data_IF_056848777133
#
_entry.id   IF_056848777133
#
_cell.length_a   1.000
_cell.length_b   1.000
_cell.length_c   1.000
_cell.angle_alpha   90.00
_cell.angle_beta   90.00
_cell.angle_gamma   90.00
#
_symmetry.space_group_name_H-M   'P 1'
#
loop_
_entity.id
_entity.type
_entity.pdbx_description
1 polymer ?
#
# COMPACT_ATOMS: atom_id res chain seq x y z
N UNK A 1 -24.11 1.18 8.15
CA UNK A 1 -23.04 1.61 8.26
C UNK A 1 -22.14 1.55 7.21
N UNK A 2 -21.64 2.41 6.19
CA UNK A 2 -20.82 1.79 5.23
C UNK A 2 -19.38 0.74 5.35
N UNK A 3 -19.27 -0.56 4.27
CA UNK A 3 -18.46 -1.45 4.35
C UNK A 3 -16.87 -0.71 4.12
N UNK A 4 -15.78 -1.18 4.42
CA UNK A 4 -14.57 -1.23 4.51
C UNK A 4 -14.19 -0.67 2.74
N UNK A 5 -15.02 -2.20 2.23
CA UNK A 5 -14.73 -2.19 0.45
C UNK A 5 -15.26 -1.07 -0.18
N UNK A 6 -16.14 -0.46 0.38
CA UNK A 6 -16.93 1.09 -0.25
C UNK A 6 -15.66 2.07 -0.01
N UNK A 7 -14.94 2.28 1.06
CA UNK A 7 -14.01 3.48 1.53
C UNK A 7 -12.83 2.79 0.93
N UNK A 8 -12.71 1.65 0.25
CA UNK A 8 -11.45 1.57 -0.29
C UNK A 8 -11.69 1.60 -1.62
N UNK A 9 -12.64 1.49 -2.28
CA UNK A 9 -13.11 1.75 -3.90
C UNK A 9 -12.98 2.82 -3.71
N UNK A 10 -14.11 3.65 -2.89
CA UNK A 10 -13.95 5.13 -2.60
C UNK A 10 -12.26 6.28 -2.91
N UNK A 11 -11.46 5.53 -1.97
CA UNK A 11 -10.56 6.12 -1.81
C UNK A 11 -9.11 5.81 -3.33
N UNK A 12 -9.69 4.83 -4.24
CA UNK A 12 -9.14 4.61 -5.24
C UNK A 12 -9.65 5.55 -6.58
N UNK A 13 -11.25 5.49 -6.72
CA UNK A 13 -11.79 6.58 -7.40
C UNK A 13 -12.48 8.04 -7.22
N UNK A 14 -12.63 7.92 -5.77
CA UNK A 14 -12.80 9.42 -5.45
C UNK A 14 -12.43 9.56 -3.82
N UNK A 15 -11.04 10.02 -3.98
CA UNK A 15 -10.45 9.98 -2.33
C UNK A 15 -11.16 11.28 -1.66
N UNK A 16 -10.83 12.35 -2.39
CA UNK A 16 -11.87 13.61 -1.37
C UNK A 16 -12.95 13.38 -1.09
N UNK A 17 -14.14 12.95 -1.43
CA UNK A 17 -15.47 12.23 -1.12
C UNK A 17 -15.22 11.44 -0.28
N UNK A 18 -14.90 10.47 0.00
CA UNK A 18 -14.58 8.71 0.78
C UNK A 18 -13.90 9.18 2.28
N UNK A 19 -12.96 10.11 1.92
CA UNK A 19 -11.80 10.31 3.47
C UNK A 19 -12.74 11.69 4.20
N UNK A 20 -13.87 12.62 3.34
CA UNK A 20 -14.96 13.61 4.31
C UNK A 20 -15.67 12.71 4.63
N UNK A 21 -16.30 11.14 4.21
CA UNK A 21 -17.49 10.54 4.39
C UNK A 21 -16.76 9.89 5.47
N UNK A 22 -15.50 9.39 5.80
CA UNK A 22 -14.66 8.39 6.73
C UNK A 22 -14.65 9.41 8.05
N UNK A 23 -14.30 10.71 7.72
CA UNK A 23 -14.07 11.96 8.71
C UNK A 23 -15.35 11.82 9.92
N UNK A 24 -16.23 11.55 9.22
CA UNK A 24 -17.65 11.34 10.42
C UNK A 24 -18.11 10.37 10.63
N UNK A 25 -17.27 9.54 10.37
CA UNK A 25 -18.20 8.10 11.28
C UNK A 25 -16.83 7.18 12.60
N UNK A 26 -17.87 7.52 13.33
CA UNK A 26 -17.28 7.02 15.12
C UNK A 26 -16.15 5.96 14.78
N UNK A 27 -16.63 5.07 13.97
CA UNK A 27 -15.29 3.78 13.97
C UNK A 27 -14.29 3.93 12.80
N UNK A 28 -13.83 5.24 12.64
CA UNK A 28 -12.82 5.46 11.52
C UNK A 28 -11.72 4.35 11.90
N UNK A 29 -11.19 5.09 12.74
CA UNK A 29 -9.46 4.25 13.02
C UNK A 29 -9.46 2.78 12.89
N UNK A 30 -10.87 1.93 13.69
CA UNK A 30 -11.42 0.77 13.19
C UNK A 30 -10.96 0.17 11.66
N UNK A 31 -11.69 1.10 11.15
CA UNK A 31 -11.86 0.79 9.54
C UNK A 31 -10.81 0.82 9.01
N UNK A 32 -10.31 1.82 9.31
CA UNK A 32 -8.52 1.87 8.82
C UNK A 32 -7.67 0.70 9.21
N UNK A 33 -7.81 0.43 10.64
CA UNK A 33 -7.05 -0.71 10.55
C UNK A 33 -7.24 -2.12 10.09
N UNK A 34 -8.76 -2.48 9.68
CA UNK A 34 -9.29 -3.41 8.93
C UNK A 34 -8.76 -3.61 7.85
N UNK A 35 -8.88 -2.47 6.99
CA UNK A 35 -8.52 -2.73 5.71
C UNK A 35 -6.66 -2.76 5.50
N UNK A 36 -5.80 -1.85 6.74
CA UNK A 36 -4.51 -2.46 6.30
C UNK A 36 -4.39 -3.86 6.96
N UNK A 37 -4.61 -4.38 7.70
CA UNK A 37 -4.84 -5.72 8.03
C UNK A 37 -5.81 -6.51 7.03
N UNK A 38 -6.45 -6.57 6.44
CA UNK A 38 -7.22 -7.59 5.53
C UNK A 38 -5.98 -6.82 4.19
N UNK A 39 -5.19 -6.01 3.74
CA UNK A 39 -4.17 -5.79 2.28
C UNK A 39 -3.08 -6.61 2.55
N UNK A 40 -2.93 -6.49 3.91
CA UNK A 40 -1.32 -7.44 4.76
C UNK A 40 -1.69 -8.68 4.85
N UNK A 41 -2.94 -9.34 4.86
CA UNK A 41 -3.22 -10.49 5.06
C UNK A 41 -3.20 -11.22 3.38
N UNK A 42 -3.75 -10.45 2.61
CA UNK A 42 -3.85 -10.61 0.97
C UNK A 42 -2.37 -10.93 0.85
N UNK A 43 -1.52 -9.66 0.76
CA UNK A 43 -0.36 -9.87 0.39
C UNK A 43 0.46 -11.37 1.48
N UNK A 44 0.13 -11.52 2.22
CA UNK A 44 0.99 -12.82 3.10
C UNK A 44 0.53 -14.06 2.15
N UNK A 45 -1.04 -14.02 1.89
CA UNK A 45 -1.34 -15.51 1.22
C UNK A 45 -0.59 -15.41 0.02
N UNK A 46 -0.34 -14.30 -0.75
CA UNK A 46 0.57 -15.12 -2.02
C UNK A 46 1.81 -14.82 -2.03
N UNK A 47 2.33 -13.99 -1.13
CA UNK A 47 3.79 -14.48 -0.53
C UNK A 47 3.84 -16.20 0.01
N UNK A 48 2.94 -16.27 0.45
CA UNK A 48 2.86 -18.05 0.84
C UNK A 48 2.47 -18.76 -0.40
N UNK A 49 2.13 -18.49 -1.54
CA UNK A 49 1.81 -19.07 -2.66
C UNK A 49 2.58 -19.14 -3.60
N UNK A 50 3.53 -17.65 -3.41
CA UNK A 50 4.71 -17.99 -4.66
C UNK A 50 5.79 -18.88 -3.93
N UNK A 51 5.64 -18.92 -2.40
CA UNK A 51 6.78 -19.71 -1.43
C UNK A 51 6.62 -21.31 -1.62
N UNK A 52 5.50 -21.54 -1.73
CA UNK A 52 4.79 -23.45 -1.71
C UNK A 52 5.29 -23.46 -3.56
N UNK A 53 5.05 -22.63 -4.43
CA UNK A 53 4.89 -22.93 -5.90
C UNK A 53 7.12 -22.97 -6.12
N UNK A 54 7.79 -22.45 -5.32
CA UNK A 54 9.39 -22.88 -5.67
C UNK A 54 9.56 -21.19 -6.61
N UNK A 55 8.68 -20.39 -6.94
CA UNK A 55 8.96 -19.16 -7.07
C UNK A 55 10.57 -18.59 -6.79
N UNK A 56 11.21 -18.06 -8.00
CA UNK A 56 12.61 -17.18 -8.00
C UNK A 56 12.76 -16.22 -7.60
N UNK A 57 13.43 -15.51 -6.52
CA UNK A 57 13.17 -14.14 -6.26
C UNK A 57 13.65 -13.53 -7.29
N UNK A 58 12.88 -12.66 -7.90
CA UNK A 58 13.36 -11.64 -9.23
C UNK A 58 13.70 -10.56 -9.44
N UNK A 59 14.01 -9.91 -7.87
CA UNK A 59 14.97 -8.50 -7.62
C UNK A 59 16.07 -9.13 -6.12
N UNK A 60 17.27 -8.27 -6.72
CA UNK A 60 18.17 -8.27 -5.09
C UNK A 60 17.63 -7.93 -4.14
N UNK A 61 17.70 -8.24 -3.21
CA UNK A 61 17.41 -7.84 -2.10
C UNK A 61 18.26 -6.66 -1.84
N UNK A 62 18.09 -5.49 -1.07
CA UNK A 62 18.46 -4.63 -0.78
C UNK A 62 19.07 -4.81 1.11
N UNK A 63 18.46 -5.73 1.79
CA UNK A 63 19.12 -6.08 2.78
C UNK A 63 20.10 -7.62 2.55
N UNK A 64 21.16 -8.19 2.65
CA UNK A 64 21.47 -9.07 2.54
C UNK A 64 20.54 -10.68 3.37
N UNK A 65 20.08 -10.93 3.12
CA UNK A 65 18.62 -11.69 3.49
C UNK A 65 19.40 -12.98 2.17
N UNK A 66 19.26 -14.08 2.78
CA UNK A 66 19.70 -15.40 2.49
C UNK A 66 18.08 -15.71 0.90
N UNK A 67 18.23 -15.87 -0.08
CA UNK A 67 17.43 -16.43 -1.06
C UNK A 67 16.49 -17.09 -0.18
N UNK A 68 17.30 -18.38 0.38
CA UNK A 68 16.05 -19.12 1.14
C UNK A 68 15.46 -18.57 2.32
N UNK A 69 15.52 -17.92 3.03
CA UNK A 69 14.55 -17.05 3.73
C UNK A 69 13.51 -16.04 3.48
N UNK A 70 13.99 -15.76 1.90
CA UNK A 70 13.01 -14.10 1.79
C UNK A 70 11.22 -14.41 1.92
N UNK A 71 10.90 -15.48 1.55
CA UNK A 71 9.57 -15.56 1.27
C UNK A 71 9.23 -16.00 3.05
N UNK A 72 9.87 -16.79 4.08
CA UNK A 72 9.67 -16.92 5.31
C UNK A 72 9.87 -15.38 5.93
N UNK A 73 10.29 -14.51 5.44
CA UNK A 73 10.11 -12.64 6.08
C UNK A 73 8.76 -12.40 5.43
N UNK A 74 8.62 -12.69 4.64
CA UNK A 74 7.50 -11.59 3.76
C UNK A 74 6.39 -12.40 4.17
N UNK A 75 6.40 -13.51 4.49
CA UNK A 75 4.70 -14.47 5.02
C UNK A 75 4.59 -13.86 6.58
N UNK A 76 5.54 -13.79 7.21
CA UNK A 76 5.86 -14.03 8.69
C UNK A 76 5.77 -12.47 9.34
N UNK A 77 6.22 -11.37 8.28
CA UNK A 77 6.51 -9.38 8.65
C UNK A 77 5.82 -8.61 8.09
N UNK A 78 5.27 -9.20 6.56
CA UNK A 78 4.83 -8.32 5.95
C UNK A 78 3.38 -7.71 6.08
N UNK A 79 2.55 -8.36 6.81
CA UNK A 79 1.72 -7.98 7.57
C UNK A 79 1.73 -7.14 9.07
N UNK A 80 2.99 -7.34 9.85
CA UNK A 80 3.51 -6.61 10.70
C UNK A 80 3.96 -5.38 10.16
N UNK A 81 4.52 -5.50 8.99
CA UNK A 81 5.16 -3.85 8.52
C UNK A 81 4.10 -3.14 8.07
N UNK A 82 2.80 -3.31 7.29
CA UNK A 82 1.97 -2.60 6.74
C UNK A 82 1.63 -2.37 7.61
N UNK A 83 1.05 -2.67 9.03
CA UNK A 83 0.67 -2.22 10.27
C UNK A 83 1.28 -1.16 10.85
N UNK A 84 2.96 -1.29 11.02
CA UNK A 84 4.17 -0.41 11.54
C UNK A 84 4.39 0.79 10.56
N UNK A 85 4.63 0.34 9.24
CA UNK A 85 4.72 1.56 8.25
C UNK A 85 3.44 2.52 8.05
N UNK A 86 2.04 1.87 8.31
CA UNK A 86 1.36 2.86 8.40
C UNK A 86 0.87 4.00 9.73
N UNK A 87 1.01 3.14 10.75
CA UNK A 87 1.08 3.90 12.25
C UNK A 87 2.43 4.81 12.20
N UNK A 88 3.43 5.11 11.80
CA UNK A 88 4.79 5.05 11.65
C UNK A 88 4.25 6.15 10.71
N UNK A 89 3.97 6.15 9.20
CA UNK A 89 3.79 7.07 8.39
C UNK A 89 2.87 8.16 8.83
N UNK A 90 1.60 7.53 9.96
CA UNK A 90 0.57 8.49 9.97
C UNK A 90 1.09 9.31 11.29
N UNK A 91 2.15 8.73 12.66
CA UNK A 91 2.67 9.70 13.22
C UNK A 91 3.70 10.62 12.71
N UNK A 92 4.25 10.32 11.52
CA UNK A 92 5.32 10.76 10.88
C UNK A 92 4.70 12.19 10.10
N UNK A 93 3.72 11.83 9.49
CA UNK A 93 2.89 13.12 8.82
C UNK A 93 1.49 13.90 9.65
N UNK A 94 1.59 13.24 11.03
CA UNK A 94 0.77 13.86 12.02
C UNK A 94 2.03 14.88 12.56
N UNK A 95 3.32 14.41 12.92
CA UNK A 95 4.23 15.66 13.31
C UNK A 95 4.04 16.70 12.49
N UNK A 96 4.94 16.47 10.64
CA UNK A 96 4.95 17.46 10.20
C UNK A 96 3.96 18.25 10.00
N UNK A 97 2.43 17.83 9.64
CA UNK A 97 1.23 18.49 9.83
C UNK A 97 1.28 19.74 10.81
N UNK A 98 2.00 19.53 11.88
CA UNK A 98 1.99 20.61 13.03
C UNK A 98 3.07 21.64 13.04
N UNK A 99 3.90 21.70 11.93
CA UNK A 99 4.80 22.59 11.41
C UNK A 99 3.11 23.68 10.44
N UNK A 100 2.62 22.68 9.91
CA UNK A 100 1.55 23.96 8.93
C UNK A 100 -0.05 23.78 9.66
N UNK A 101 0.27 23.88 10.88
CA UNK A 101 -1.14 23.87 12.02
C UNK A 101 -2.62 23.35 11.45
N UNK A 102 -2.25 21.94 11.86
CA UNK A 102 -2.88 20.84 11.10
C UNK A 102 -3.63 20.70 12.70
N UNK A 103 -4.98 20.46 12.14
CA UNK A 103 -5.78 20.24 13.81
C UNK A 103 -6.25 18.63 13.72
N UNK A 104 -7.26 18.14 14.55
CA UNK A 104 -7.61 17.03 14.67
C UNK A 104 -6.62 16.41 15.78
N UNK A 105 -6.87 15.02 16.05
CA UNK A 105 -5.96 14.04 16.59
C UNK A 105 -5.44 13.26 15.96
N UNK A 106 -4.36 12.23 16.24
CA UNK A 106 -3.93 10.93 15.50
C UNK A 106 -4.96 10.21 14.85
N UNK A 107 -5.92 9.45 15.65
CA UNK A 107 -6.81 8.75 15.09
C UNK A 107 -7.57 9.62 13.74
N UNK A 108 -7.64 10.90 13.77
CA UNK A 108 -8.51 11.18 12.29
C UNK A 108 -7.96 11.72 11.70
N UNK A 109 -6.60 11.50 11.47
CA UNK A 109 -4.96 11.66 10.23
C UNK A 109 -4.94 10.06 9.93
N UNK A 110 -4.84 9.09 10.82
CA UNK A 110 -4.48 7.66 10.63
C UNK A 110 -5.28 6.77 9.75
N UNK A 111 -6.77 7.23 10.12
CA UNK A 111 -8.27 7.04 9.55
C UNK A 111 -7.82 7.00 7.81
N UNK A 112 -7.73 8.00 7.42
CA UNK A 112 -7.55 8.23 6.17
C UNK A 112 -6.18 7.79 4.92
N UNK A 113 -5.46 7.91 5.99
CA UNK A 113 -4.19 7.66 5.53
C UNK A 113 -3.96 6.01 5.43
N UNK A 114 -4.92 5.10 6.37
CA UNK A 114 -4.85 3.70 6.13
C UNK A 114 -5.28 3.37 4.77
N UNK A 115 -6.83 3.97 4.45
CA UNK A 115 -7.07 3.79 3.04
C UNK A 115 -5.98 4.12 1.83
N UNK A 116 -5.40 5.59 1.88
CA UNK A 116 -4.42 6.05 1.19
C UNK A 116 -3.85 5.28 0.46
N UNK A 117 -3.32 3.94 1.75
CA UNK A 117 -1.81 3.62 1.42
C UNK A 117 -2.24 2.22 1.03
N UNK A 118 -3.69 1.48 1.68
CA UNK A 118 -3.65 0.27 1.05
C UNK A 118 -4.49 0.50 0.21
N UNK A 119 -5.09 1.61 -0.63
CA UNK A 119 -5.53 0.93 -1.74
C UNK A 119 -4.61 1.01 -3.23
N UNK A 120 -3.46 1.73 -3.19
CA UNK A 120 -2.45 1.48 -4.04
C UNK A 120 -1.93 0.25 -3.84
N UNK A 121 -1.52 0.32 -2.29
CA UNK A 121 -0.94 -1.15 -2.10
C UNK A 121 -1.46 -2.44 -2.17
N UNK A 122 -3.00 -2.48 -2.53
CA UNK A 122 -4.04 -3.62 -3.24
C UNK A 122 -3.54 -3.64 -4.55
N UNK A 123 -3.18 -2.70 -5.16
CA UNK A 123 -3.53 -2.85 -6.78
C UNK A 123 -1.79 -3.28 -7.19
N UNK A 124 -1.07 -2.54 -6.53
CA UNK A 124 0.79 -2.70 -6.71
C UNK A 124 0.86 -4.41 -6.49
N UNK A 125 0.25 -4.71 -5.48
CA UNK A 125 0.53 -6.12 -5.15
C UNK A 125 -0.22 -7.07 -6.52
N UNK A 126 -1.95 -7.31 -6.84
CA UNK A 126 -2.40 -7.59 -8.09
C UNK A 126 -1.66 -8.19 -8.88
N UNK A 127 -0.42 -7.92 -9.34
CA UNK A 127 0.86 -8.59 -10.44
C UNK A 127 0.97 -9.47 -9.76
N UNK A 128 1.83 -9.77 -8.66
CA UNK A 128 2.16 -10.93 -7.73
C UNK A 128 0.90 -11.97 -7.30
N UNK A 129 -0.13 -11.33 -7.23
CA UNK A 129 -1.08 -12.25 -6.31
C UNK A 129 -1.14 -13.29 -7.71
N UNK A 130 -1.26 -12.72 -9.12
CA UNK A 130 -1.76 -13.64 -10.66
C UNK A 130 -0.94 -14.08 -11.09
N UNK A 131 0.73 -13.45 -10.89
CA UNK A 131 1.96 -14.49 -10.68
C UNK A 131 1.91 -15.95 -10.18
N UNK A 132 1.50 -15.70 -8.65
CA UNK A 132 1.24 -16.87 -7.68
C UNK A 132 0.12 -17.83 -8.03
N UNK A 133 -0.48 -17.26 -8.38
CA UNK A 133 -1.68 -17.75 -8.82
C UNK A 133 -1.17 -19.23 -10.48
N UNK A 134 -1.08 -18.60 -11.31
CA UNK A 134 -0.18 -18.96 -12.86
C UNK A 134 0.50 -20.00 -12.00
N UNK A 135 1.75 -19.72 -11.54
CA UNK A 135 3.00 -20.40 -10.57
C UNK A 135 2.07 -22.13 -10.31
N UNK A 136 0.98 -21.60 -9.04
CA UNK A 136 0.30 -22.91 -8.39
C UNK A 136 -0.55 -23.52 -9.53
N UNK A 137 -1.02 -23.50 -10.95
CA UNK A 137 -1.66 -23.85 -11.71
C UNK A 137 -0.24 -24.55 -12.90
N UNK A 138 0.71 -25.05 -12.51
CA UNK A 138 2.05 -25.23 -13.35
C UNK A 138 2.51 -24.70 -14.29
N UNK A 139 2.34 -23.25 -14.57
CA UNK A 139 3.01 -22.49 -15.25
C UNK A 139 4.48 -22.30 -15.06
N UNK A 140 5.11 -22.31 -15.79
CA UNK A 140 7.06 -22.17 -15.42
C UNK A 140 6.96 -20.56 -15.46
N UNK A 141 7.35 -19.85 -14.20
CA UNK A 141 7.95 -18.67 -13.93
C UNK A 141 8.73 -17.86 -15.03
N UNK A 142 9.87 -18.56 -16.51
CA UNK A 142 10.40 -18.18 -17.30
C UNK A 142 9.36 -18.02 -18.23
N UNK A 143 8.47 -18.94 -18.15
CA UNK A 143 7.15 -18.76 -19.13
C UNK A 143 6.30 -17.22 -19.03
N UNK A 144 5.99 -17.23 -17.76
CA UNK A 144 5.39 -15.94 -17.13
C UNK A 144 6.48 -14.73 -18.01
N UNK A 145 7.57 -14.84 -17.41
CA UNK A 145 8.49 -13.87 -17.51
C UNK A 145 8.56 -13.42 -18.94
N UNK A 146 8.51 -14.47 -19.97
CA UNK A 146 8.54 -13.62 -21.20
C UNK A 146 7.38 -13.28 -21.99
N UNK A 147 6.71 -13.10 -20.87
CA UNK A 147 5.20 -12.18 -21.16
C UNK A 147 5.73 -10.99 -20.52
N UNK A 148 6.37 -10.63 -19.56
CA UNK A 148 6.18 -9.48 -18.68
C UNK A 148 7.34 -8.96 -18.69
N UNK A 149 8.48 -9.48 -19.11
CA UNK A 149 9.96 -9.21 -19.09
C UNK A 149 10.45 -8.42 -20.10
N UNK A 150 9.74 -8.76 -20.92
CA UNK A 150 10.42 -8.57 -22.58
C UNK A 150 10.09 -7.33 -22.80
N UNK A 151 10.58 -6.12 -23.69
CA UNK A 151 10.09 -4.73 -24.27
C UNK A 151 9.22 -5.55 -24.91
N UNK A 152 7.78 -4.67 -24.43
CA UNK A 152 6.74 -4.83 -25.20
C UNK A 152 5.71 -4.55 -24.93
N UNK A 153 4.14 -4.53 -25.37
CA UNK A 153 3.05 -4.29 -25.11
C UNK A 153 2.44 -4.67 -23.41
N UNK A 154 2.78 -5.60 -23.02
CA UNK A 154 2.81 -6.28 -22.15
C UNK A 154 3.65 -5.41 -20.51
N UNK A 155 4.62 -5.29 -20.95
CA UNK A 155 5.45 -4.59 -19.91
C UNK A 155 5.54 -3.35 -19.78
N UNK A 156 5.16 -2.65 -20.93
CA UNK A 156 4.44 -0.91 -21.07
C UNK A 156 3.20 -0.99 -19.95
N UNK A 157 2.35 -1.71 -20.44
CA UNK A 157 1.25 -1.59 -19.86
C UNK A 157 1.43 -1.97 -18.14
N UNK A 158 2.05 -2.83 -17.79
CA UNK A 158 2.45 -3.00 -16.84
C UNK A 158 2.97 -2.02 -15.96
N UNK A 159 4.17 -1.19 -16.50
CA UNK A 159 4.83 -0.26 -15.86
C UNK A 159 4.15 0.99 -15.82
N UNK A 160 2.71 0.95 -16.64
CA UNK A 160 1.71 1.86 -16.57
C UNK A 160 1.17 1.84 -15.48
N UNK A 161 0.85 0.64 -15.00
CA UNK A 161 -0.41 0.04 -14.48
C UNK A 161 0.38 0.51 -12.49
N UNK A 162 1.62 -0.17 -12.27
CA UNK A 162 2.32 0.53 -11.18
C UNK A 162 2.88 1.81 -11.48
N UNK A 163 3.32 2.76 -12.30
CA UNK A 163 2.94 3.97 -12.26
C UNK A 163 1.68 5.03 -11.69
N UNK A 164 0.53 4.22 -12.46
CA UNK A 164 -0.78 5.17 -11.55
C UNK A 164 -1.13 4.66 -9.89
N UNK A 165 -0.46 3.19 -9.99
CA UNK A 165 -0.53 2.85 -8.73
C UNK A 165 0.24 3.78 -7.89
N UNK A 166 1.72 4.14 -8.22
CA UNK A 166 2.49 4.74 -7.09
C UNK A 166 1.91 6.71 -7.52
N UNK A 167 0.68 6.50 -8.13
CA UNK A 167 0.57 8.41 -8.32
C UNK A 167 -0.70 8.07 -7.44
N UNK A 168 -1.60 7.64 -7.31
CA UNK A 168 -2.58 7.30 -6.47
C UNK A 168 -2.24 6.97 -5.08
N UNK A 169 -1.51 6.26 -4.50
CA UNK A 169 -0.61 6.59 -3.18
C UNK A 169 -0.35 8.26 -3.13
N UNK A 170 0.66 8.50 -3.56
CA UNK A 170 0.68 9.90 -3.38
C UNK A 170 -0.19 11.25 -3.82
N UNK A 171 -1.12 10.87 -4.86
CA UNK A 171 -2.46 11.96 -4.65
C UNK A 171 -3.06 11.68 -3.33
N UNK A 172 -3.64 9.96 -3.56
CA UNK A 172 -4.60 9.74 -1.92
C UNK A 172 -4.12 10.44 -0.57
N UNK A 173 -2.40 10.04 -0.24
CA UNK A 173 -2.11 10.67 0.70
C UNK A 173 -1.55 11.90 0.96
N UNK A 174 -1.60 13.04 -0.32
CA UNK A 174 -2.57 14.32 -0.07
C UNK A 174 -3.63 14.76 0.53
N UNK A 175 -4.32 14.42 -0.10
CA UNK A 175 -5.98 14.21 0.10
C UNK A 175 -6.51 13.92 1.56
N UNK A 176 -5.88 12.48 1.89
CA UNK A 176 -5.83 12.23 3.04
C UNK A 176 -5.44 13.22 4.28
N UNK A 177 -4.45 13.49 3.91
CA UNK A 177 -3.65 14.94 4.65
C UNK A 177 -4.69 15.71 5.08
N UNK A 178 -5.26 16.52 3.94
CA UNK A 178 -5.94 17.38 3.39
C UNK A 178 -7.56 17.00 4.61
N UNK A 179 -7.80 15.88 4.76
CA UNK A 179 -9.51 15.37 4.94
C UNK A 179 -9.07 15.32 6.81
N UNK A 180 -7.66 14.16 7.26
CA UNK A 180 -7.77 14.10 8.36
C UNK A 180 -7.01 15.35 8.92
N UNK A 181 -6.05 16.37 8.66
CA UNK A 181 -5.70 17.55 9.50
C UNK A 181 -6.36 18.76 9.43
N UNK A 182 -7.15 18.39 7.96
CA UNK A 182 -7.94 20.44 8.03
C UNK A 182 -6.63 21.04 7.62
N UNK A 183 -5.60 20.46 6.75
CA UNK A 183 -4.39 21.57 6.13
C UNK A 183 -4.76 21.93 4.86
N UNK A 184 -4.34 23.31 4.59
CA UNK A 184 -4.36 24.08 3.36
C UNK A 184 -3.93 23.41 2.51
N UNK A 185 -3.61 23.67 1.04
CA UNK A 185 -3.18 22.65 0.02
C UNK A 185 -1.59 22.58 -0.17
N UNK A 186 -1.15 23.69 0.48
CA UNK A 186 0.70 23.43 0.07
C UNK A 186 0.88 22.66 1.51
N UNK A 187 0.62 22.47 2.49
CA UNK A 187 0.90 21.89 3.67
C UNK A 187 0.05 20.70 3.81
N UNK A 188 -1.08 20.24 2.85
CA UNK A 188 -1.57 19.05 3.12
C UNK A 188 -0.33 18.09 1.56
N UNK A 189 0.09 18.97 0.90
CA UNK A 189 0.57 18.44 -0.04
C UNK A 189 2.25 18.13 0.76
N UNK A 190 2.95 18.77 1.04
CA UNK A 190 4.18 18.55 1.49
C UNK A 190 4.04 17.86 2.84
N UNK A 191 3.12 17.55 3.48
CA UNK A 191 2.78 16.62 4.70
C UNK A 191 2.17 14.80 4.11
N UNK A 192 1.39 14.69 3.10
CA UNK A 192 0.75 13.84 2.34
C UNK A 192 1.82 13.19 1.65
N UNK A 193 3.04 14.18 0.71
CA UNK A 193 3.86 13.13 -0.12
C UNK A 193 4.92 12.34 1.43
N UNK A 194 5.53 13.38 1.95
CA UNK A 194 6.07 13.05 3.32
C UNK A 194 5.97 11.54 3.80
N UNK A 195 4.51 11.68 3.91
CA UNK A 195 3.61 10.86 4.68
C UNK A 195 3.87 9.25 3.99
N UNK A 196 3.44 9.46 2.88
CA UNK A 196 3.73 8.52 1.54
C UNK A 196 5.28 8.01 1.09
N UNK A 197 6.24 9.03 1.46
CA UNK A 197 7.48 8.37 1.72
C UNK A 197 7.74 7.34 2.48
N UNK A 198 7.56 8.31 3.69
CA UNK A 198 7.51 7.18 4.95
C UNK A 198 6.86 5.98 4.69
N UNK A 199 5.41 5.77 4.76
CA UNK A 199 5.25 4.57 4.38
C UNK A 199 5.79 3.96 3.01
N UNK A 200 5.97 3.99 1.82
CA UNK A 200 6.62 3.16 0.60
C UNK A 200 8.20 2.98 1.21
N UNK A 201 8.93 3.54 1.81
CA UNK A 201 10.55 3.40 2.41
C UNK A 201 10.46 2.35 3.22
N UNK A 202 9.30 2.51 4.40
CA UNK A 202 9.51 1.43 4.92
C UNK A 202 8.82 0.16 4.41
N UNK A 203 7.71 -0.10 3.57
CA UNK A 203 7.31 -0.98 2.82
C UNK A 203 8.17 -1.44 1.82
N UNK A 204 9.31 -0.46 0.60
CA UNK A 204 10.39 -1.04 0.00
C UNK A 204 11.17 -1.55 0.58
N UNK A 205 11.78 -1.29 1.85
CA UNK A 205 12.64 -1.91 2.59
C UNK A 205 12.47 -3.59 3.36
N UNK A 206 11.40 -3.75 3.68
CA UNK A 206 10.86 -5.00 3.89
C UNK A 206 10.27 -5.90 3.08
N UNK A 207 9.66 -5.47 2.14
CA UNK A 207 8.66 -6.28 0.86
C UNK A 207 9.15 -6.33 -0.11
N UNK A 208 9.75 -6.50 -1.13
CA UNK A 208 10.35 -6.38 -2.69
C UNK A 208 9.10 -7.34 -3.55
#
# INVERSE_FOLDING_TARGET
MASVLLYLGGAIFVPGRAFRRLAKERRRFAKGFRVVFLVGILYTLSAAGLAVSGALIPAPVFLPLDAHNYYFFEIFFALPAFLLAWLAASAAGTLVSLVFRGRGGFKAAAAPWAFAFAGPSFLMWLPHAVFSGFLLLGMSQQEFMSYTADPGFLQTAFLIYQGLAALLLAAGSVRAAAAGRSLRPVGALLTGLFAAAVFGGIIGLVIR
#
